data_IF_446876486292
#
_entry.id   IF_446876486292
#
_cell.length_a   1.000
_cell.length_b   1.000
_cell.length_c   1.000
_cell.angle_alpha   90.00
_cell.angle_beta   90.00
_cell.angle_gamma   90.00
#
_symmetry.space_group_name_H-M   'P 1'
#
loop_
_entity.id
_entity.type
_entity.pdbx_description
1 polymer ?
#
# COMPACT_ATOMS: atom_id res chain seq x y z
N UNK A 1 -6.97 -1.62 2.01
CA UNK A 1 -5.59 -1.39 2.50
C UNK A 1 -5.88 -2.38 3.86
N UNK A 2 -5.34 -3.92 3.66
CA UNK A 2 -5.10 -4.24 5.12
C UNK A 2 -4.03 -4.02 5.89
N UNK A 3 -3.87 -4.08 7.26
CA UNK A 3 -2.97 -3.56 7.89
C UNK A 3 -2.36 -2.53 8.20
N UNK A 4 -2.79 -1.73 7.17
CA UNK A 4 -2.68 0.05 7.94
C UNK A 4 -3.71 0.65 6.72
N UNK A 5 -3.21 2.17 6.92
CA UNK A 5 -4.16 3.08 6.38
C UNK A 5 -4.28 4.10 5.52
N UNK A 6 -4.41 4.45 4.43
CA UNK A 6 -3.54 5.74 3.91
C UNK A 6 -4.13 6.69 4.44
N UNK A 7 -2.89 7.71 4.38
CA UNK A 7 -3.46 9.15 5.25
C UNK A 7 -3.78 9.97 4.09
N UNK A 8 -4.99 10.76 3.44
CA UNK A 8 -4.98 10.95 2.68
C UNK A 8 -4.89 12.77 2.35
N UNK A 9 -4.26 13.18 3.48
CA UNK A 9 -3.77 14.73 3.76
C UNK A 9 -2.27 14.65 3.38
N UNK A 10 -1.64 13.77 3.95
CA UNK A 10 -0.18 13.91 3.61
C UNK A 10 0.20 12.85 2.68
N UNK A 11 -0.88 11.86 1.74
CA UNK A 11 0.05 11.34 0.98
C UNK A 11 0.73 10.13 1.40
N UNK A 12 0.74 9.50 2.82
CA UNK A 12 2.00 8.48 2.90
C UNK A 12 0.70 7.03 3.63
N UNK A 13 1.77 6.29 3.97
CA UNK A 13 1.14 5.13 4.91
C UNK A 13 1.03 5.82 6.02
N UNK A 14 -0.20 5.33 6.45
CA UNK A 14 0.05 5.57 8.10
C UNK A 14 -0.40 3.99 9.04
N UNK A 15 -0.55 4.07 10.75
CA UNK A 15 -0.60 2.77 10.89
C UNK A 15 -2.25 3.13 11.27
N UNK A 16 -2.76 1.86 11.05
CA UNK A 16 -4.54 1.69 11.40
C UNK A 16 -4.98 2.02 12.48
N UNK A 17 -6.53 2.41 12.52
CA UNK A 17 -6.85 3.16 14.17
C UNK A 17 -7.58 1.48 14.38
N UNK A 18 -7.80 1.82 15.87
CA UNK A 18 -8.17 0.86 16.80
C UNK A 18 -9.44 0.01 16.16
N UNK A 19 -9.45 -0.89 16.25
CA UNK A 19 -10.98 -2.10 15.45
C UNK A 19 -11.22 -1.73 14.22
N UNK A 20 -9.84 -0.88 13.61
CA UNK A 20 -10.00 -1.22 11.89
C UNK A 20 -9.24 -2.06 11.40
N UNK A 21 -10.01 -3.09 11.20
CA UNK A 21 -8.97 -3.93 10.13
C UNK A 21 -8.79 -3.81 8.25
N UNK A 22 -9.23 -3.14 7.96
CA UNK A 22 -9.66 -2.77 6.64
C UNK A 22 -9.85 -1.12 6.76
N UNK A 23 -8.73 -0.70 5.27
CA UNK A 23 -9.07 0.90 5.36
C UNK A 23 -9.71 0.85 3.74
N UNK A 24 -10.55 1.61 3.30
CA UNK A 24 -10.93 1.49 1.74
C UNK A 24 -9.84 2.33 1.27
N UNK A 25 -8.97 2.28 0.51
CA UNK A 25 -8.15 3.54 -0.76
C UNK A 25 -9.06 4.14 -1.16
N UNK A 26 -8.53 5.47 -1.30
CA UNK A 26 -10.01 6.57 -1.78
C UNK A 26 -9.15 6.03 -3.71
N UNK A 27 -10.06 6.41 -4.17
CA UNK A 27 -9.07 6.95 -5.79
C UNK A 27 -7.92 6.95 -6.26
N UNK A 28 -7.12 6.33 -6.49
CA UNK A 28 -5.59 6.94 -6.71
C UNK A 28 -5.47 6.64 -8.23
N UNK A 29 -4.81 7.65 -9.11
CA UNK A 29 -4.27 8.02 -10.21
C UNK A 29 -2.93 7.25 -10.31
N UNK A 30 -3.18 6.48 -11.12
CA UNK A 30 -1.44 6.13 -11.94
C UNK A 30 -1.13 6.13 -12.74
N UNK A 31 -0.23 7.07 -13.15
CA UNK A 31 1.13 7.19 -14.26
C UNK A 31 1.73 7.01 -14.29
N UNK A 32 1.94 6.10 -15.87
CA UNK A 32 3.04 6.07 -16.37
C UNK A 32 4.62 6.93 -16.52
N UNK A 33 5.42 6.25 -16.03
CA UNK A 33 6.71 7.45 -15.67
C UNK A 33 8.12 7.03 -16.07
N UNK A 34 9.03 7.24 -16.75
CA UNK A 34 10.18 6.47 -17.19
C UNK A 34 10.65 6.64 -15.59
N UNK A 35 11.95 5.41 -15.84
CA UNK A 35 12.60 4.89 -14.30
C UNK A 35 13.56 5.92 -13.82
N UNK A 36 14.08 6.69 -14.50
CA UNK A 36 14.90 8.07 -14.36
C UNK A 36 14.23 8.88 -13.34
N UNK A 37 12.48 9.00 -13.40
CA UNK A 37 12.14 10.25 -12.53
C UNK A 37 11.31 9.26 -11.68
N UNK A 38 11.72 8.16 -11.18
CA UNK A 38 11.40 7.24 -10.42
C UNK A 38 11.21 7.16 -8.84
N UNK A 39 10.60 8.19 -7.99
CA UNK A 39 11.42 8.05 -6.76
C UNK A 39 11.38 6.82 -6.07
N UNK A 40 12.37 6.64 -4.96
CA UNK A 40 13.04 5.59 -4.62
C UNK A 40 13.18 5.58 -3.33
N UNK A 41 13.12 6.37 -3.17
CA UNK A 41 13.26 6.79 -1.49
C UNK A 41 12.12 7.26 -0.53
N UNK A 42 12.40 6.52 0.46
CA UNK A 42 10.98 6.59 1.66
C UNK A 42 9.88 5.56 0.73
N UNK A 43 9.90 4.42 -0.03
CA UNK A 43 9.02 3.88 -0.64
C UNK A 43 8.86 2.57 0.02
N UNK A 44 7.45 1.98 0.10
CA UNK A 44 7.12 0.87 0.48
C UNK A 44 6.55 0.03 -0.91
N UNK A 45 6.69 -0.57 -1.50
CA UNK A 45 6.62 -1.67 -2.71
C UNK A 45 4.89 -2.63 -1.83
N UNK A 46 4.09 -1.58 -1.95
CA UNK A 46 3.00 -2.63 -1.28
C UNK A 46 2.58 -3.47 -2.14
N UNK A 47 2.15 -5.05 -1.87
CA UNK A 47 1.93 -5.81 -2.83
C UNK A 47 0.23 -5.41 -2.80
N UNK A 48 -0.44 -5.59 -4.22
CA UNK A 48 -2.20 -5.63 -4.55
C UNK A 48 -2.60 -7.19 -5.13
N UNK A 49 -3.13 -7.87 -4.54
CA UNK A 49 -4.06 -8.79 -4.33
C UNK A 49 -5.99 -8.62 -4.56
N UNK A 50 -6.46 -9.56 -5.78
CA UNK A 50 -7.41 -9.41 -5.82
C UNK A 50 -8.92 -9.93 -4.59
N UNK A 51 -8.20 -10.85 -3.65
CA UNK A 51 -8.87 -11.23 -2.72
C UNK A 51 -7.77 -11.41 -1.48
N UNK A 52 -8.41 -11.69 -0.24
CA UNK A 52 -7.94 -11.73 1.23
C UNK A 52 -6.96 -13.38 0.94
N UNK A 53 -7.40 -14.14 0.41
CA UNK A 53 -6.76 -15.25 0.52
C UNK A 53 -5.15 -15.03 -0.82
N UNK A 54 -4.54 -14.68 -0.03
CA UNK A 54 -2.92 -14.12 -0.97
C UNK A 54 -2.26 -15.25 -1.70
N UNK A 55 -3.52 -16.08 -2.08
CA UNK A 55 -2.53 -17.26 -2.89
C UNK A 55 -1.99 -16.70 -4.76
N UNK A 56 -2.40 -17.61 -5.15
CA UNK A 56 -2.09 -17.22 -6.99
C UNK A 56 -3.29 -15.55 -7.34
N UNK A 57 -3.53 -14.32 -6.48
CA UNK A 57 -4.36 -13.49 -6.51
C UNK A 57 -3.56 -12.01 -6.61
N UNK A 58 -2.35 -12.37 -6.66
CA UNK A 58 -1.41 -11.37 -6.92
C UNK A 58 -1.60 -10.37 -8.08
N UNK A 59 -1.67 -9.66 -8.56
CA UNK A 59 -2.00 -8.35 -9.14
C UNK A 59 -1.60 -7.28 -9.95
N UNK A 60 -0.52 -6.72 -9.06
CA UNK A 60 0.87 -5.58 -8.81
C UNK A 60 1.42 -5.64 -7.66
N UNK A 61 2.57 -4.76 -7.87
CA UNK A 61 2.93 -3.86 -6.37
C UNK A 61 3.19 -2.50 -7.11
N UNK A 62 2.47 -1.92 -5.75
CA UNK A 62 2.21 -0.52 -5.69
C UNK A 62 3.21 0.07 -5.27
N UNK A 63 4.02 1.68 -5.42
CA UNK A 63 5.32 2.52 -4.67
C UNK A 63 4.16 3.15 -4.28
N UNK A 64 4.40 3.01 -2.75
CA UNK A 64 3.50 3.74 -1.87
C UNK A 64 4.88 4.54 -1.20
N UNK A 65 4.40 6.05 -0.74
CA UNK A 65 5.06 7.10 0.30
C UNK A 65 4.76 6.52 1.82
N UNK A 66 6.01 6.24 2.61
CA UNK A 66 6.53 5.89 3.82
C UNK A 66 6.94 7.17 4.77
N UNK A 67 6.47 7.24 5.62
CA UNK A 67 7.45 8.01 6.57
C UNK A 67 8.36 7.16 7.78
N UNK A 68 8.52 5.65 7.79
CA UNK A 68 8.57 5.03 8.44
C UNK A 68 9.56 3.57 7.56
N UNK A 69 10.42 2.98 8.12
CA UNK A 69 11.53 2.64 7.32
C UNK A 69 10.48 0.82 6.43
N UNK A 70 9.91 0.73 5.52
CA UNK A 70 9.78 0.09 4.55
C UNK A 70 9.49 -1.50 5.20
N UNK A 71 10.31 -1.76 5.94
CA UNK A 71 10.62 -3.19 6.64
C UNK A 71 9.25 -3.50 7.78
N UNK A 72 8.97 -2.14 8.35
CA UNK A 72 7.81 -2.00 9.11
C UNK A 72 6.32 -2.38 8.53
N UNK A 73 6.27 -2.21 7.19
CA UNK A 73 5.16 -2.65 6.46
C UNK A 73 5.27 -3.80 6.08
N UNK A 74 6.34 -4.14 5.50
CA UNK A 74 6.50 -6.01 5.33
C UNK A 74 6.48 -6.75 6.36
N UNK A 75 6.82 -6.15 7.18
CA UNK A 75 6.70 -7.46 9.00
C UNK A 75 5.31 -7.55 9.42
N UNK A 76 4.47 -5.94 9.04
CA UNK A 76 3.29 -5.66 9.28
C UNK A 76 2.07 -6.40 8.20
N UNK A 77 2.83 -6.90 7.03
CA UNK A 77 2.10 -7.54 5.90
C UNK A 77 1.14 -7.11 5.66
N UNK A 78 1.79 -5.35 5.27
CA UNK A 78 0.06 -5.00 4.19
C UNK A 78 0.21 -4.82 3.23
N UNK A 79 -1.07 -4.71 2.46
CA UNK A 79 -1.31 -5.22 1.34
C UNK A 79 -2.59 -4.43 0.82
N UNK A 80 -2.70 -4.22 -0.57
CA UNK A 80 -3.78 -3.67 -0.84
C UNK A 80 -4.50 -4.50 -1.90
N UNK A 81 -6.28 -4.76 -1.59
CA UNK A 81 -6.95 -5.87 -1.95
C UNK A 81 -7.92 -5.30 -2.70
N UNK A 82 -8.23 -5.47 -4.04
CA UNK A 82 -9.12 -5.14 -4.63
C UNK A 82 -10.67 -5.69 -4.21
N UNK A 83 -11.22 -6.74 -3.90
CA UNK A 83 -12.04 -7.23 -3.14
C UNK A 83 -11.40 -7.88 -1.80
N UNK A 84 -12.63 -7.17 -1.44
CA UNK A 84 -12.80 -7.91 0.78
C UNK A 84 -13.54 -8.91 0.61
#
# INVERSE_FOLDING_TARGET
MEGARWDVATGVIADCRLKELFFLMPVVFVKAITQDKQETKNIYECPVYRTRMRGSTYVWTFNLKTREKPTKWTLAGVAILLQI
#
